data_IF_882524768690
#
_entry.id   IF_882524768690
#
_cell.length_a   1.000
_cell.length_b   1.000
_cell.length_c   1.000
_cell.angle_alpha   90.00
_cell.angle_beta   90.00
_cell.angle_gamma   90.00
#
_symmetry.space_group_name_H-M   'P 1'
#
loop_
_entity.id
_entity.type
_entity.pdbx_description
1 polymer ?
#
# COMPACT_ATOMS: atom_id res chain seq x y z
N UNK A 1 5.26 9.30 39.89
CA UNK A 1 4.12 10.21 39.30
C UNK A 1 4.90 11.89 38.60
N UNK A 2 5.60 12.14 38.03
CA UNK A 2 6.34 13.58 37.65
C UNK A 2 5.07 14.37 37.15
N UNK A 3 4.62 15.30 37.78
CA UNK A 3 3.75 16.06 36.89
C UNK A 3 4.96 17.38 36.30
N UNK A 4 5.10 17.24 35.36
CA UNK A 4 6.07 18.36 34.31
C UNK A 4 5.24 19.94 34.69
N UNK A 5 5.38 20.37 35.60
CA UNK A 5 4.60 22.20 35.34
C UNK A 5 5.26 22.83 34.36
N UNK A 6 4.37 23.17 33.41
CA UNK A 6 4.02 23.94 32.23
C UNK A 6 4.93 25.10 32.46
N UNK A 7 6.25 25.97 32.28
CA UNK A 7 6.31 27.24 32.48
C UNK A 7 5.46 28.30 32.00
N UNK A 8 5.22 29.59 32.76
CA UNK A 8 4.00 30.51 32.68
C UNK A 8 3.96 30.83 31.22
N UNK A 9 5.24 31.01 30.89
CA UNK A 9 5.20 31.05 28.90
C UNK A 9 5.16 30.29 28.42
N UNK A 10 5.11 29.27 28.46
CA UNK A 10 4.33 27.92 28.44
C UNK A 10 2.46 28.10 28.10
N UNK A 11 2.28 28.46 29.37
CA UNK A 11 0.66 28.54 29.48
C UNK A 11 -0.02 29.77 28.14
N UNK A 12 0.78 30.80 28.80
CA UNK A 12 0.36 31.92 27.90
C UNK A 12 0.31 31.73 26.19
N UNK A 13 1.26 30.95 25.84
CA UNK A 13 1.50 30.66 24.05
C UNK A 13 0.33 29.74 24.10
N UNK A 14 0.04 28.65 25.06
CA UNK A 14 -1.03 27.69 24.90
C UNK A 14 -2.28 28.21 24.76
N UNK A 15 -2.84 28.98 25.71
CA UNK A 15 -3.88 30.25 25.74
C UNK A 15 -3.79 31.36 24.60
N UNK A 16 -3.07 31.46 23.88
CA UNK A 16 -3.14 32.02 22.99
C UNK A 16 -3.55 31.60 21.46
N UNK A 17 -2.64 30.05 21.21
CA UNK A 17 -3.03 29.67 20.25
C UNK A 17 -4.70 29.10 20.29
N UNK A 18 -5.14 28.77 21.82
CA UNK A 18 -6.03 28.12 21.74
C UNK A 18 -7.58 29.38 21.03
N UNK A 19 -6.66 30.90 21.63
CA UNK A 19 -7.85 31.83 21.53
C UNK A 19 -7.70 31.68 19.75
N UNK A 20 -6.57 31.31 19.10
CA UNK A 20 -7.09 31.50 17.75
C UNK A 20 -7.70 30.59 17.14
N UNK A 21 -7.72 29.52 17.26
CA UNK A 21 -8.36 27.98 16.87
C UNK A 21 -9.77 28.39 17.12
N UNK A 22 -10.28 29.11 18.21
CA UNK A 22 -11.24 29.05 19.02
C UNK A 22 -11.96 30.33 17.94
N UNK A 23 -11.52 31.60 17.51
CA UNK A 23 -11.94 32.38 16.81
C UNK A 23 -11.82 31.81 15.17
N UNK A 24 -11.01 31.54 14.97
CA UNK A 24 -11.23 30.92 13.33
C UNK A 24 -12.29 30.14 13.52
N UNK A 25 -12.56 28.86 14.32
CA UNK A 25 -14.11 28.30 14.21
C UNK A 25 -15.09 29.20 13.94
N UNK A 26 -14.80 29.74 14.97
CA UNK A 26 -16.09 30.98 14.88
C UNK A 26 -16.39 32.05 14.00
N UNK A 27 -15.21 32.35 13.40
CA UNK A 27 -14.92 33.02 11.96
C UNK A 27 -16.15 32.01 10.92
N UNK A 28 -15.27 30.88 10.69
CA UNK A 28 -15.80 29.75 9.37
C UNK A 28 -17.32 29.38 9.82
N UNK A 29 -17.96 29.38 11.29
CA UNK A 29 -18.79 29.18 11.92
C UNK A 29 -20.03 29.92 11.05
N UNK A 30 -19.54 31.69 11.45
CA UNK A 30 -20.49 32.41 10.98
C UNK A 30 -20.40 33.32 9.56
N UNK A 31 -19.80 32.40 8.73
CA UNK A 31 -19.48 32.78 7.05
C UNK A 31 -20.19 31.72 6.46
N UNK A 32 -20.37 30.39 7.44
CA UNK A 32 -20.95 29.32 6.31
C UNK A 32 -21.91 28.51 7.24
N UNK A 33 -22.04 28.92 8.38
CA UNK A 33 -23.09 28.19 8.88
C UNK A 33 -23.16 26.72 9.18
N UNK A 34 -21.71 26.31 9.08
CA UNK A 34 -21.27 24.79 8.92
C UNK A 34 -21.09 24.39 10.71
N UNK A 35 -21.27 24.06 11.34
CA UNK A 35 -21.23 23.11 12.60
C UNK A 35 -19.78 22.57 12.53
N UNK A 36 -18.71 22.55 13.16
CA UNK A 36 -17.52 21.49 13.46
C UNK A 36 -17.98 20.38 14.05
N UNK A 37 -17.43 19.48 13.56
CA UNK A 37 -17.34 18.31 14.11
C UNK A 37 -15.80 17.20 13.91
N UNK A 38 -15.75 16.15 15.34
CA UNK A 38 -14.82 15.28 15.45
C UNK A 38 -15.05 14.61 14.43
N UNK A 39 -14.26 13.68 13.18
CA UNK A 39 -14.05 12.70 12.82
C UNK A 39 -12.73 12.29 12.78
N UNK A 40 -13.06 10.91 13.04
CA UNK A 40 -11.69 9.88 12.96
C UNK A 40 -11.52 9.29 11.95
N UNK A 41 -10.10 9.70 11.18
CA UNK A 41 -9.86 9.24 9.65
C UNK A 41 -8.34 8.25 10.27
N UNK A 42 -8.47 7.31 9.48
CA UNK A 42 -6.96 6.50 9.39
C UNK A 42 -6.25 7.24 8.26
N UNK A 43 -4.66 7.33 9.12
CA UNK A 43 -3.50 8.23 8.13
C UNK A 43 -2.72 6.77 8.19
N UNK A 44 -2.36 6.98 6.83
CA UNK A 44 -1.76 5.48 6.59
C UNK A 44 -0.11 6.32 5.67
N UNK A 45 0.65 6.04 6.67
CA UNK A 45 1.92 6.39 5.71
C UNK A 45 3.17 4.89 5.90
N UNK A 46 4.16 5.57 5.26
CA UNK A 46 4.98 4.35 4.71
C UNK A 46 6.12 4.42 5.43
N UNK A 47 6.89 3.55 5.70
CA UNK A 47 8.22 3.36 5.97
C UNK A 47 9.28 1.85 5.83
N UNK A 48 10.17 2.09 5.96
CA UNK A 48 11.09 1.46 5.60
C UNK A 48 11.64 0.68 6.59
N UNK A 49 11.80 -0.94 6.50
CA UNK A 49 12.27 -1.93 7.40
C UNK A 49 13.22 -2.78 6.69
N UNK A 50 14.67 -3.11 7.88
CA UNK A 50 15.69 -3.99 7.29
C UNK A 50 15.59 -4.94 8.38
N UNK A 51 16.17 -6.29 7.95
CA UNK A 51 16.34 -7.72 8.51
C UNK A 51 17.17 -8.25 8.08
N UNK A 52 17.73 -9.41 8.79
CA UNK A 52 18.24 -10.49 8.31
C UNK A 52 17.93 -11.40 7.01
N UNK A 53 15.97 -11.70 7.22
CA UNK A 53 15.60 -12.12 6.57
C UNK A 53 14.51 -11.36 6.20
N UNK A 54 13.58 -12.21 5.55
CA UNK A 54 12.08 -11.77 5.04
C UNK A 54 11.31 -11.66 6.70
N UNK A 55 11.65 -12.89 7.74
CA UNK A 55 10.67 -13.16 8.79
C UNK A 55 11.51 -12.39 10.21
N UNK A 56 12.45 -11.62 9.72
CA UNK A 56 12.88 -10.61 11.01
C UNK A 56 13.62 -9.33 10.39
N UNK A 57 12.22 -8.73 10.12
CA UNK A 57 12.42 -6.84 9.66
C UNK A 57 11.84 -6.00 11.06
N UNK A 58 13.04 -4.99 10.77
CA UNK A 58 12.87 -3.95 11.87
C UNK A 58 12.74 -2.51 11.46
N UNK A 59 11.99 -1.51 11.75
CA UNK A 59 12.42 -0.45 11.15
C UNK A 59 13.65 0.38 11.31
N UNK A 60 13.98 0.67 10.45
CA UNK A 60 15.48 1.74 9.45
C UNK A 60 15.86 2.45 10.40
N UNK A 61 14.61 3.30 10.83
CA UNK A 61 14.96 4.79 11.54
C UNK A 61 13.65 5.28 12.32
N UNK A 62 13.62 5.95 12.70
CA UNK A 62 12.31 6.35 13.81
C UNK A 62 11.60 7.47 12.48
N UNK A 63 12.43 7.83 12.06
CA UNK A 63 11.09 8.41 10.53
C UNK A 63 10.62 7.88 9.29
N UNK A 64 9.45 8.09 9.11
CA UNK A 64 8.81 7.36 8.14
C UNK A 64 9.65 7.81 6.45
N UNK A 65 9.04 6.77 5.91
CA UNK A 65 9.72 7.15 4.43
C UNK A 65 8.92 8.21 3.86
N UNK A 66 7.59 8.09 4.12
CA UNK A 66 6.77 8.85 3.19
C UNK A 66 5.62 9.28 4.31
N UNK A 67 5.04 10.38 4.41
CA UNK A 67 3.67 10.66 4.98
C UNK A 67 2.88 11.74 3.87
N UNK A 68 1.67 11.46 3.86
CA UNK A 68 0.57 12.66 3.02
C UNK A 68 0.95 13.81 3.45
N UNK A 69 1.68 14.60 4.71
CA UNK A 69 2.45 15.61 4.48
C UNK A 69 3.27 16.15 3.56
N UNK A 70 3.81 15.06 2.72
CA UNK A 70 4.85 15.03 1.94
C UNK A 70 4.52 15.41 0.45
N UNK A 71 3.24 14.90 0.16
CA UNK A 71 2.40 14.91 -1.19
C UNK A 71 2.07 16.82 -1.46
N UNK A 72 2.84 17.11 -2.59
CA UNK A 72 2.90 18.51 -3.01
C UNK A 72 1.93 19.28 -4.10
N UNK A 73 1.73 18.38 -4.75
CA UNK A 73 1.14 18.40 -5.66
C UNK A 73 -0.74 18.88 -5.86
N UNK A 74 -1.09 17.63 -4.83
CA UNK A 74 -2.57 17.34 -4.21
C UNK A 74 -2.69 17.62 -3.10
N UNK A 75 -3.52 17.90 -2.29
CA UNK A 75 -3.82 17.56 -0.61
C UNK A 75 -3.83 16.18 -0.40
N UNK A 76 -3.23 15.52 0.06
CA UNK A 76 -3.40 14.03 0.38
C UNK A 76 -3.82 13.58 2.01
N UNK A 77 -4.98 12.65 2.14
CA UNK A 77 -5.37 12.49 2.95
C UNK A 77 -4.35 11.06 3.56
N UNK A 78 -3.85 10.09 2.81
CA UNK A 78 -2.59 9.18 3.28
C UNK A 78 -2.01 8.64 2.16
N UNK A 79 -1.00 7.92 2.54
CA UNK A 79 0.18 7.38 1.19
C UNK A 79 -0.21 5.64 2.06
N UNK A 80 -0.25 4.98 1.02
CA UNK A 80 -0.29 3.44 1.11
C UNK A 80 0.71 2.50 -0.16
N UNK A 81 -0.19 1.42 0.14
CA UNK A 81 0.81 0.10 -0.37
C UNK A 81 2.06 0.24 -1.85
N UNK A 82 3.61 0.78 -0.72
CA UNK A 82 4.23 1.00 -1.65
C UNK A 82 5.07 -0.44 -1.79
N UNK A 83 5.45 0.00 -3.36
CA UNK A 83 6.09 -1.14 -4.39
C UNK A 83 7.81 -0.53 -4.50
N UNK A 84 8.71 -1.10 -4.36
CA UNK A 84 10.01 -0.84 -4.75
C UNK A 84 10.58 -0.70 -6.08
N UNK A 85 11.43 -0.24 -6.79
CA UNK A 85 11.33 -0.50 -7.87
C UNK A 85 12.96 -0.27 -8.59
N UNK A 86 14.30 -0.26 -8.54
CA UNK A 86 15.07 -0.30 -8.72
C UNK A 86 15.75 -0.23 -10.33
N UNK A 87 15.84 1.32 -10.99
CA UNK A 87 16.16 1.70 -12.21
C UNK A 87 17.56 2.48 -12.67
N UNK A 88 18.19 2.28 -13.09
CA UNK A 88 19.84 2.49 -14.01
C UNK A 88 20.30 3.05 -12.25
N UNK A 89 20.60 2.22 -11.34
CA UNK A 89 20.99 2.33 -9.85
C UNK A 89 20.32 3.78 -9.08
N UNK A 90 18.82 4.05 -9.50
CA UNK A 90 18.13 4.86 -8.47
C UNK A 90 17.05 3.66 -7.92
N UNK A 91 16.77 4.12 -6.47
CA UNK A 91 15.59 3.58 -5.73
C UNK A 91 14.35 4.47 -5.96
N UNK A 92 13.21 3.30 -6.65
CA UNK A 92 11.93 4.05 -6.70
C UNK A 92 11.20 3.71 -5.81
N UNK A 93 10.00 4.49 -5.87
CA UNK A 93 8.89 3.99 -4.46
C UNK A 93 7.34 4.11 -5.34
N UNK A 94 6.62 3.57 -6.08
CA UNK A 94 5.43 3.59 -6.60
C UNK A 94 4.40 3.32 -4.82
N UNK A 95 3.35 4.36 -5.03
CA UNK A 95 2.41 3.79 -3.69
C UNK A 95 0.89 4.82 -4.38
N UNK A 96 -0.21 4.18 -3.76
CA UNK A 96 -1.28 4.90 -3.84
C UNK A 96 -1.22 6.03 -2.61
N UNK A 97 -1.50 7.14 -3.46
CA UNK A 97 -1.90 8.36 -2.34
C UNK A 97 -3.44 9.00 -3.04
N UNK A 98 -4.05 8.87 -1.20
CA UNK A 98 -5.71 9.58 -1.44
C UNK A 98 -5.75 10.86 -1.81
N UNK A 99 -6.20 11.29 -2.86
CA UNK A 99 -6.39 12.58 -3.16
C UNK A 99 -7.72 13.17 -2.77
N UNK A 100 -7.80 14.38 -1.36
CA UNK A 100 -8.57 14.63 -0.65
C UNK A 100 -9.42 15.30 -1.47
N UNK A 101 -9.01 16.21 -2.83
CA UNK A 101 -10.09 16.54 -3.23
C UNK A 101 -11.31 15.62 -4.36
N UNK A 102 -10.47 14.73 -4.82
CA UNK A 102 -11.09 14.06 -5.86
C UNK A 102 -11.80 12.79 -4.99
N UNK A 103 -11.34 12.36 -3.65
CA UNK A 103 -11.61 11.31 -2.79
C UNK A 103 -11.56 10.20 -3.16
N UNK A 104 -10.33 10.00 -4.47
CA UNK A 104 -10.41 8.96 -5.56
C UNK A 104 -8.31 8.52 -4.94
N UNK A 105 -7.80 7.22 -5.34
CA UNK A 105 -6.42 7.21 -5.13
C UNK A 105 -5.99 7.31 -6.13
N UNK A 106 -4.70 7.61 -6.54
CA UNK A 106 -4.17 8.04 -7.90
C UNK A 106 -2.49 7.34 -6.99
N UNK A 107 -1.88 6.74 -8.40
CA UNK A 107 -0.60 6.54 -7.98
C UNK A 107 0.62 7.29 -7.79
N UNK A 108 1.17 8.02 -6.63
CA UNK A 108 2.69 8.37 -6.82
C UNK A 108 3.35 7.64 -6.77
N UNK A 109 4.65 8.76 -7.45
CA UNK A 109 6.00 8.13 -6.93
C UNK A 109 7.03 8.84 -6.21
N UNK A 110 8.19 8.12 -5.52
CA UNK A 110 8.78 8.83 -4.85
C UNK A 110 10.58 8.49 -5.31
N UNK A 111 11.48 8.95 -4.81
CA UNK A 111 12.67 8.69 -4.93
C UNK A 111 13.98 8.29 -3.81
N UNK A 112 14.29 7.83 -3.62
CA UNK A 112 15.65 7.39 -2.87
C UNK A 112 16.69 8.25 -3.04
N UNK A 113 17.23 9.56 -1.76
CA UNK A 113 18.00 10.49 -2.23
C UNK A 113 19.14 9.68 -1.27
N UNK A 114 20.43 10.51 -1.84
CA UNK A 114 21.98 10.18 -1.29
C UNK A 114 22.16 9.58 0.35
N UNK A 115 21.29 10.82 0.85
CA UNK A 115 21.13 10.28 2.39
C UNK A 115 20.55 9.02 2.58
N UNK A 116 19.39 8.35 1.81
CA UNK A 116 18.77 7.11 1.97
C UNK A 116 17.37 7.58 2.74
N UNK A 117 17.07 9.17 2.78
CA UNK A 117 15.42 9.65 2.65
C UNK A 117 14.56 9.05 1.37
N UNK A 118 13.40 9.60 1.35
CA UNK A 118 12.44 9.68 -0.25
C UNK A 118 12.11 10.88 -0.18
N UNK A 119 12.21 11.21 -1.23
CA UNK A 119 11.57 12.34 -1.70
C UNK A 119 10.58 12.22 -2.66
N UNK A 120 9.00 12.88 -2.46
CA UNK A 120 8.11 12.73 -3.05
C UNK A 120 8.33 13.31 -4.45
N UNK A 121 7.83 12.77 -5.72
CA UNK A 121 8.46 13.56 -7.07
C UNK A 121 6.94 13.80 -7.69
N UNK A 122 5.96 13.28 -7.83
CA UNK A 122 4.55 13.74 -8.70
C UNK A 122 3.81 12.09 -8.37
N UNK A 123 2.06 12.77 -8.67
CA UNK A 123 1.66 11.86 -9.42
C UNK A 123 2.00 11.34 -10.70
N UNK A 124 1.49 10.40 -11.20
CA UNK A 124 2.46 9.01 -12.50
C UNK A 124 1.25 8.24 -13.10
N UNK A 125 0.18 7.96 -12.43
CA UNK A 125 -1.05 7.71 -12.95
C UNK A 125 -2.43 8.38 -11.63
N UNK A 126 -3.39 8.94 -12.46
CA UNK A 126 -4.59 9.54 -12.49
C UNK A 126 -5.54 9.18 -13.20
N UNK A 127 -6.61 8.45 -12.98
CA UNK A 127 -7.45 7.78 -14.14
C UNK A 127 -8.99 8.44 -13.71
N UNK A 128 -10.16 8.48 -14.06
CA UNK A 128 -11.27 9.32 -13.59
C UNK A 128 -12.12 7.73 -12.52
N UNK A 129 -11.03 6.74 -12.11
CA UNK A 129 -11.51 6.08 -11.40
C UNK A 129 -10.35 5.41 -10.21
N UNK A 130 -10.83 4.98 -8.86
CA UNK A 130 -9.60 4.83 -7.93
C UNK A 130 -8.79 3.75 -8.28
N UNK A 131 -7.42 4.35 -7.58
CA UNK A 131 -6.24 3.03 -8.46
C UNK A 131 -5.61 3.15 -6.97
N UNK A 132 -4.98 1.68 -6.70
CA UNK A 132 -4.02 1.69 -5.60
C UNK A 132 -3.09 0.23 -6.01
N UNK A 133 -2.54 0.03 -5.03
CA UNK A 133 -1.46 -1.49 -5.37
C UNK A 133 -0.61 -1.08 -6.32
N UNK A 134 0.20 -0.42 -6.97
CA UNK A 134 0.98 -0.27 -8.46
C UNK A 134 2.46 -1.21 -8.40
N UNK A 135 1.74 -2.51 -8.73
CA UNK A 135 2.86 -3.64 -8.89
C UNK A 135 3.43 -3.23 -10.02
N UNK A 136 4.88 -2.88 -9.81
CA UNK A 136 5.64 -2.41 -11.16
C UNK A 136 6.80 -3.72 -11.12
N UNK A 137 6.95 -3.97 -12.34
CA UNK A 137 8.25 -5.01 -13.14
C UNK A 137 8.61 -5.05 -13.96
N UNK A 138 9.87 -5.20 -14.52
CA UNK A 138 9.69 -6.04 -15.75
C UNK A 138 9.94 -7.15 -16.66
N UNK A 139 9.54 -7.00 -18.01
CA UNK A 139 9.30 -7.76 -18.67
C UNK A 139 9.80 -7.53 -19.80
N UNK A 140 10.51 -8.45 -21.07
CA UNK A 140 11.50 -7.86 -22.28
C UNK A 140 12.09 -6.72 -22.41
N UNK A 141 12.45 -6.09 -21.63
CA UNK A 141 13.55 -4.64 -21.93
C UNK A 141 12.38 -3.50 -21.82
N UNK A 142 11.00 -4.21 -21.03
CA UNK A 142 9.98 -2.80 -21.26
C UNK A 142 9.91 -3.34 -19.63
N UNK A 143 9.26 -1.98 -18.98
CA UNK A 143 8.52 -1.33 -17.51
C UNK A 143 6.98 -1.31 -17.47
N UNK A 144 6.52 -2.69 -16.71
CA UNK A 144 5.46 -2.76 -16.55
C UNK A 144 4.83 -2.34 -15.34
N UNK A 145 3.26 -2.02 -15.05
CA UNK A 145 2.80 -1.48 -13.72
C UNK A 145 1.27 -2.26 -13.99
N UNK A 146 0.87 -2.65 -13.07
CA UNK A 146 -0.49 -3.12 -12.78
C UNK A 146 -1.05 -2.93 -11.00
N UNK A 147 -2.22 -1.69 -11.06
CA UNK A 147 -2.57 -1.39 -10.36
C UNK A 147 -3.78 -2.08 -9.80
N UNK A 148 -4.39 -2.09 -8.67
CA UNK A 148 -5.71 -2.15 -8.06
C UNK A 148 -6.79 -1.19 -8.87
N UNK A 149 -7.19 -2.07 -10.04
CA UNK A 149 -8.39 -0.78 -10.40
C UNK A 149 -10.03 -1.39 -10.48
N UNK A 150 -10.37 -1.86 -8.86
CA UNK A 150 -11.11 -2.67 -9.05
C UNK A 150 -12.83 -2.13 -9.06
N UNK A 151 -12.78 -0.84 -8.97
CA UNK A 151 -13.76 0.24 -9.34
C UNK A 151 -13.77 0.36 -10.87
N UNK A 152 -13.41 -0.13 -11.88
CA UNK A 152 -13.32 -0.91 -13.54
C UNK A 152 -14.21 -2.34 -13.44
N UNK A 153 -14.12 -3.19 -12.41
CA UNK A 153 -13.92 -4.78 -12.85
C UNK A 153 -13.40 -5.18 -13.84
N UNK A 154 -11.82 -4.48 -13.79
CA UNK A 154 -11.31 -4.99 -14.78
C UNK A 154 -9.71 -5.09 -13.89
N UNK A 155 -8.63 -5.98 -14.05
CA UNK A 155 -6.91 -6.10 -14.04
C UNK A 155 -6.50 -5.25 -15.30
N UNK A 156 -5.67 -4.17 -15.05
CA UNK A 156 -5.61 -3.15 -16.28
C UNK A 156 -3.77 -2.83 -16.08
N UNK A 157 -2.62 -3.39 -17.08
CA UNK A 157 -1.80 -3.98 -17.97
C UNK A 157 -1.56 -1.87 -17.96
N UNK A 158 -0.63 -1.08 -17.53
CA UNK A 158 0.07 -0.01 -18.05
C UNK A 158 1.63 -0.39 -18.44
N UNK A 159 1.99 0.24 -19.28
CA UNK A 159 3.64 -0.14 -19.77
C UNK A 159 4.33 1.58 -19.32
N UNK A 160 4.99 1.68 -19.03
CA UNK A 160 5.83 3.22 -18.79
C UNK A 160 6.33 3.68 -20.43
N UNK A 161 5.58 4.74 -20.51
CA UNK A 161 5.98 5.09 -22.00
C UNK A 161 7.14 6.04 -21.53
N UNK A 162 7.42 6.66 -20.42
CA UNK A 162 8.80 7.61 -19.95
C UNK A 162 8.89 7.16 -17.92
N UNK A 163 9.72 6.16 -17.81
CA UNK A 163 10.02 5.79 -16.58
C UNK A 163 10.54 6.97 -16.21
N UNK A 164 10.16 7.67 -14.82
CA UNK A 164 9.24 6.81 -14.15
C UNK A 164 8.04 7.54 -14.50
N UNK A 165 7.78 8.28 -15.02
CA UNK A 165 7.03 9.70 -14.84
C UNK A 165 5.62 9.23 -15.85
N UNK A 166 5.63 9.40 -16.76
CA UNK A 166 4.76 8.67 -17.99
C UNK A 166 4.18 7.02 -18.19
N UNK A 167 2.82 6.59 -18.16
CA UNK A 167 2.73 5.62 -18.21
C UNK A 167 1.69 5.54 -19.21
N UNK A 168 1.65 4.19 -20.07
CA UNK A 168 0.29 4.21 -20.95
C UNK A 168 -0.68 2.86 -20.62
N UNK A 169 -1.91 3.01 -20.75
CA UNK A 169 -3.07 1.87 -21.01
C UNK A 169 -2.41 0.70 -22.12
N UNK A 170 -1.89 -0.28 -21.99
CA UNK A 170 -1.83 -1.37 -22.96
C UNK A 170 -3.16 -2.01 -22.53
N UNK A 171 -3.21 -3.02 -21.95
CA UNK A 171 -5.04 -3.87 -21.90
C UNK A 171 -4.90 -4.50 -21.00
N UNK A 172 -6.93 -4.53 -20.80
CA UNK A 172 -7.17 -5.27 -19.87
C UNK A 172 -6.81 -6.68 -19.67
N UNK A 173 -5.92 -7.30 -18.58
CA UNK A 173 -5.53 -8.52 -18.35
C UNK A 173 -6.58 -9.84 -18.39
N UNK A 174 -7.72 -8.87 -16.88
CA UNK A 174 -9.11 -9.35 -16.60
C UNK A 174 -10.30 -8.47 -16.68
N UNK A 175 -11.45 -9.71 -16.93
CA UNK A 175 -12.56 -8.58 -17.17
C UNK A 175 -13.77 -8.98 -16.40
N UNK A 176 -13.50 -9.90 -15.29
CA UNK A 176 -13.94 -10.22 -14.20
C UNK A 176 -13.78 -10.55 -12.96
N UNK A 177 -14.93 -10.41 -11.77
CA UNK A 177 -14.93 -10.51 -10.77
C UNK A 177 -14.75 -8.56 -10.25
N UNK A 178 -14.75 -8.07 -9.22
CA UNK A 178 -13.89 -7.21 -8.63
C UNK A 178 -13.04 -7.54 -7.53
N UNK A 179 -11.48 -7.68 -8.70
CA UNK A 179 -10.31 -7.90 -7.98
C UNK A 179 -9.58 -7.03 -7.84
N UNK A 180 -9.01 -7.30 -6.16
CA UNK A 180 -8.12 -6.13 -5.51
C UNK A 180 -6.65 -6.63 -5.90
N UNK A 181 -5.78 -5.80 -5.32
CA UNK A 181 -4.26 -6.21 -5.27
C UNK A 181 -3.96 -7.16 -6.22
N UNK A 182 -3.97 -7.06 -7.61
CA UNK A 182 -3.36 -7.97 -8.63
C UNK A 182 -1.66 -7.74 -8.42
N UNK A 183 -1.50 -9.56 -8.13
CA UNK A 183 -0.46 -9.70 -8.02
C UNK A 183 0.41 -10.97 -8.58
N UNK A 184 1.02 -9.97 -9.92
CA UNK A 184 1.60 -10.70 -10.75
C UNK A 184 3.10 -11.63 -10.39
N UNK A 185 3.17 -12.95 -11.49
CA UNK A 185 4.69 -13.03 -11.05
C UNK A 185 5.12 -14.16 -12.16
N UNK A 186 6.26 -14.60 -12.02
CA UNK A 186 6.90 -15.79 -13.28
C UNK A 186 7.32 -16.86 -12.75
N UNK A 187 6.85 -17.90 -12.79
CA UNK A 187 7.33 -19.01 -12.25
C UNK A 187 7.27 -20.58 -13.27
N UNK A 188 8.59 -20.88 -13.08
CA UNK A 188 8.56 -21.97 -14.65
C UNK A 188 7.71 -21.64 -16.10
N UNK A 189 8.41 -20.59 -16.03
CA UNK A 189 7.44 -20.10 -18.09
C UNK A 189 6.40 -19.50 -17.96
N UNK A 190 5.87 -19.42 -17.01
CA UNK A 190 3.85 -18.99 -16.75
C UNK A 190 4.26 -17.98 -16.04
N UNK A 191 3.24 -17.12 -16.54
CA UNK A 191 2.74 -15.70 -15.84
C UNK A 191 1.44 -16.34 -14.77
N UNK A 192 1.99 -16.05 -13.41
CA UNK A 192 0.86 -16.39 -12.61
C UNK A 192 0.34 -14.48 -12.34
N UNK A 193 -1.07 -14.71 -11.23
CA UNK A 193 -1.42 -13.98 -10.76
C UNK A 193 -2.62 -14.36 -10.01
N UNK A 194 -2.49 -13.87 -8.31
CA UNK A 194 -2.95 -13.59 -7.26
C UNK A 194 -3.87 -12.42 -7.47
N UNK A 195 -4.99 -12.55 -6.90
CA UNK A 195 -6.17 -11.00 -6.75
C UNK A 195 -7.10 -11.45 -5.29
N UNK A 196 -7.50 -10.58 -4.60
CA UNK A 196 -8.36 -10.97 -4.08
C UNK A 196 -9.61 -10.26 -4.25
N UNK A 197 -10.89 -10.80 -3.92
CA UNK A 197 -12.02 -9.99 -4.38
C UNK A 197 -12.45 -9.03 -3.09
N UNK A 198 -12.60 -7.52 -3.65
CA UNK A 198 -12.20 -6.16 -2.76
C UNK A 198 -13.66 -6.08 -2.06
N UNK A 199 -14.53 -7.16 -2.57
CA UNK A 199 -16.28 -6.60 -1.23
C UNK A 199 -15.64 -6.94 -0.44
N UNK A 200 -15.49 -8.21 -0.54
CA UNK A 200 -15.29 -9.24 0.48
C UNK A 200 -14.11 -9.40 1.60
N UNK A 201 -12.86 -9.03 0.69
CA UNK A 201 -11.36 -9.50 1.46
C UNK A 201 -11.30 -10.77 1.95
N UNK A 202 -12.27 -11.62 1.61
CA UNK A 202 -12.19 -13.02 2.04
C UNK A 202 -11.96 -14.29 1.28
N UNK A 203 -11.59 -13.82 -0.11
CA UNK A 203 -11.80 -14.54 -1.39
C UNK A 203 -9.91 -14.13 -2.07
N UNK A 204 -9.81 -15.15 -2.28
CA UNK A 204 -8.53 -15.58 -2.88
C UNK A 204 -8.33 -16.39 -4.25
N UNK A 205 -8.24 -15.68 -5.48
CA UNK A 205 -8.21 -16.34 -7.06
C UNK A 205 -7.12 -15.90 -7.48
N UNK A 206 -7.17 -17.27 -8.68
CA UNK A 206 -5.79 -17.56 -8.98
C UNK A 206 -5.89 -17.52 -10.52
N UNK A 207 -5.01 -16.99 -11.09
CA UNK A 207 -5.48 -16.92 -12.81
C UNK A 207 -3.52 -17.17 -13.48
N UNK A 208 -3.24 -17.45 -14.15
CA UNK A 208 -2.12 -17.52 -15.14
C UNK A 208 -2.20 -17.48 -16.76
N UNK A 209 -1.41 -17.04 -17.06
CA UNK A 209 -1.22 -16.86 -18.39
C UNK A 209 0.61 -17.48 -19.22
N UNK A 210 0.35 -17.98 -20.76
CA UNK A 210 1.79 -17.84 -21.36
C UNK A 210 2.60 -16.89 -21.12
N UNK A 211 1.63 -15.51 -21.58
CA UNK A 211 2.34 -14.23 -22.21
C UNK A 211 1.37 -13.31 -21.05
N UNK A 212 2.44 -12.20 -21.05
CA UNK A 212 2.19 -11.25 -19.88
C UNK A 212 0.36 -10.52 -20.66
N UNK A 213 0.11 -10.30 -21.79
CA UNK A 213 -1.05 -9.87 -22.18
C UNK A 213 -2.20 -10.63 -22.14
N UNK A 214 -1.78 -11.95 -21.78
CA UNK A 214 -2.39 -13.22 -21.86
C UNK A 214 -2.89 -13.53 -22.80
N UNK A 215 -3.58 -14.63 -23.56
CA UNK A 215 -5.22 -14.78 -22.52
C UNK A 215 -4.79 -15.25 -20.62
N UNK A 216 -5.21 -14.51 -20.23
CA UNK A 216 -5.28 -14.86 -18.46
C UNK A 216 -6.76 -15.66 -18.66
N UNK A 217 -6.11 -16.96 -17.88
CA UNK A 217 -7.30 -18.03 -17.59
C UNK A 217 -7.44 -18.23 -15.94
N UNK A 218 -8.46 -18.19 -15.48
CA UNK A 218 -8.78 -18.27 -14.09
C UNK A 218 -8.26 -19.80 -14.10
N UNK A 219 -7.76 -20.05 -12.65
CA UNK A 219 -6.70 -22.00 -12.00
C UNK A 219 -8.06 -22.21 -11.71
N UNK A 220 -8.05 -23.72 -12.44
CA UNK A 220 -9.10 -24.79 -12.01
C UNK A 220 -9.30 -24.69 -10.58
N UNK A 221 -8.67 -24.71 -9.32
CA UNK A 221 -8.67 -24.47 -8.54
C UNK A 221 -9.03 -23.16 -7.49
N UNK A 222 -9.68 -22.18 -8.34
CA UNK A 222 -9.68 -21.06 -7.93
C UNK A 222 -11.74 -20.88 -7.39
N UNK A 223 -11.99 -20.66 -6.31
CA UNK A 223 -11.51 -19.78 -5.41
C UNK A 223 -10.46 -20.56 -4.57
N UNK A 224 -8.79 -20.22 -4.34
CA UNK A 224 -7.96 -20.65 -3.61
C UNK A 224 -8.12 -20.85 -2.26
N UNK A 225 -8.73 -19.45 -1.96
CA UNK A 225 -9.56 -19.15 -0.48
C UNK A 225 -10.46 -19.00 -0.38
N UNK A 226 -11.55 -18.81 0.51
CA UNK A 226 -12.97 -18.79 0.54
C UNK A 226 -13.43 -18.06 1.79
N UNK A 227 -14.19 -17.48 2.34
CA UNK A 227 -14.62 -16.87 3.71
C UNK A 227 -13.37 -16.70 4.77
N UNK A 228 -12.18 -16.69 3.89
CA UNK A 228 -10.57 -16.31 4.98
C UNK A 228 -10.28 -14.58 4.94
N UNK A 229 -10.96 -13.93 5.49
CA UNK A 229 -10.97 -12.60 5.53
C UNK A 229 -9.54 -12.32 6.58
N UNK A 230 -8.91 -13.36 7.09
CA UNK A 230 -7.44 -13.50 7.65
C UNK A 230 -6.14 -13.50 6.70
N UNK A 231 -6.12 -14.55 5.69
CA UNK A 231 -5.52 -14.76 4.56
C UNK A 231 -5.70 -14.68 3.30
N UNK A 232 -6.69 -14.49 2.56
CA UNK A 232 -6.72 -13.94 1.22
C UNK A 232 -6.39 -12.96 0.65
N UNK A 233 -6.65 -11.63 1.00
CA UNK A 233 -6.25 -10.57 -0.03
C UNK A 233 -4.51 -10.58 0.15
N UNK A 234 -4.11 -10.26 -1.10
CA UNK A 234 -2.84 -10.27 -1.38
C UNK A 234 -2.06 -8.99 -0.53
N UNK A 235 -0.82 -8.94 -0.05
CA UNK A 235 -0.29 -7.90 0.49
C UNK A 235 1.20 -7.38 0.27
N UNK A 236 1.43 -7.88 -0.74
CA UNK A 236 2.75 -7.42 -1.51
C UNK A 236 2.94 -8.15 -2.80
N UNK A 237 4.56 -8.19 -2.81
CA UNK A 237 4.90 -8.59 -4.41
C UNK A 237 4.82 -10.34 -3.56
N UNK A 238 5.18 -11.42 -4.73
CA UNK A 238 5.94 -12.54 -4.20
C UNK A 238 7.16 -12.30 -4.23
N UNK A 239 7.89 -13.32 -3.47
CA UNK A 239 9.28 -13.06 -2.85
C UNK A 239 9.75 -14.54 -3.19
N UNK A 240 11.33 -14.71 -2.85
CA UNK A 240 12.34 -15.69 -3.38
C UNK A 240 12.85 -15.74 -1.75
N UNK A 241 13.06 -16.99 -1.04
CA UNK A 241 13.72 -16.72 0.12
C UNK A 241 14.52 -18.45 0.34
N UNK A 242 15.47 -18.77 0.58
CA UNK A 242 16.18 -19.87 0.61
C UNK A 242 15.92 -20.98 -0.61
N UNK A 243 15.39 -20.59 -1.75
CA UNK A 243 14.92 -21.12 -2.99
C UNK A 243 13.86 -21.69 -2.92
N UNK A 244 12.89 -21.01 -1.94
CA UNK A 244 11.31 -21.02 -2.16
C UNK A 244 11.13 -19.80 -2.46
N UNK A 245 9.40 -19.74 -2.55
CA UNK A 245 8.58 -19.05 -3.41
C UNK A 245 7.62 -18.70 -2.30
N UNK A 246 7.09 -17.51 -1.57
CA UNK A 246 6.52 -17.13 -0.82
C UNK A 246 5.27 -16.06 -1.10
N UNK A 247 4.30 -15.83 -1.64
CA UNK A 247 2.98 -14.86 -1.59
C UNK A 247 3.26 -14.52 0.04
N UNK A 248 2.58 -12.95 0.00
CA UNK A 248 2.04 -12.11 0.98
C UNK A 248 0.63 -12.39 1.13
N UNK A 249 -0.26 -12.61 2.27
CA UNK A 249 -1.18 -12.79 2.44
C UNK A 249 -2.15 -11.30 3.75
N UNK A 250 -2.89 -10.90 3.41
CA UNK A 250 -3.34 -9.76 4.70
C UNK A 250 -4.24 -10.21 5.52
N UNK A 251 -4.13 -10.17 6.98
CA UNK A 251 -5.26 -10.56 7.81
C UNK A 251 -5.94 -9.26 8.14
N UNK A 252 -7.31 -9.20 7.52
CA UNK A 252 -8.06 -8.39 7.80
C UNK A 252 -9.17 -8.81 8.78
N UNK A 253 -9.34 -9.72 9.45
CA UNK A 253 -10.13 -10.14 10.78
C UNK A 253 -9.43 -9.87 12.01
N UNK A 254 -10.12 -9.39 13.11
CA UNK A 254 -11.44 -9.04 13.02
C UNK A 254 -11.39 -7.38 12.48
N UNK A 255 -10.05 -6.94 12.36
CA UNK A 255 -9.79 -5.75 11.69
C UNK A 255 -9.39 -5.51 10.73
N UNK A 256 -9.38 -4.56 9.40
CA UNK A 256 -8.19 -4.28 8.38
C UNK A 256 -7.07 -3.99 8.80
N UNK A 257 -6.00 -5.01 8.06
CA UNK A 257 -4.37 -4.36 8.46
C UNK A 257 -4.06 -4.84 10.07
N UNK A 258 -4.78 -6.14 9.83
CA UNK A 258 -4.57 -6.41 11.53
C UNK A 258 -2.75 -7.46 11.39
N UNK A 259 -2.68 -8.08 10.61
CA UNK A 259 -1.23 -8.48 9.95
C UNK A 259 -1.15 -8.69 8.91
N UNK A 260 0.13 -9.10 8.69
CA UNK A 260 0.66 -9.45 7.24
C UNK A 260 1.38 -11.14 7.44
N UNK A 261 0.94 -12.08 6.87
CA UNK A 261 1.83 -12.97 6.68
C UNK A 261 2.05 -14.27 5.51
N UNK A 262 3.08 -14.83 5.25
CA UNK A 262 3.77 -15.44 4.18
C UNK A 262 3.48 -16.71 4.27
N UNK A 263 3.38 -16.94 3.00
CA UNK A 263 2.45 -18.48 2.75
C UNK A 263 3.64 -19.21 1.74
N UNK A 264 4.09 -20.05 2.11
CA UNK A 264 5.36 -20.83 1.20
C UNK A 264 4.61 -21.35 -0.16
N UNK A 265 4.36 -21.26 -1.37
CA UNK A 265 4.12 -21.77 -2.38
C UNK A 265 4.63 -23.28 -2.50
N UNK A 266 4.63 -24.47 -2.33
CA UNK A 266 4.91 -25.55 -2.37
C UNK A 266 4.64 -26.32 -3.51
N UNK A 267 3.43 -25.91 -4.42
CA UNK A 267 3.20 -26.17 -5.98
C UNK A 267 2.78 -25.58 -6.24
N UNK A 268 2.57 -25.15 -7.69
CA UNK A 268 1.82 -24.42 -8.61
C UNK A 268 2.11 -24.69 -9.93
N UNK A 269 1.47 -25.51 -10.53
CA UNK A 269 0.96 -25.80 -12.21
C UNK A 269 -0.43 -25.38 -12.63
N UNK A 270 -0.88 -25.49 -13.67
CA UNK A 270 -2.14 -25.72 -14.26
C UNK A 270 -3.37 -26.08 -13.63
N UNK A 271 -2.69 -26.98 -13.14
CA UNK A 271 -4.38 -28.15 -12.34
C UNK A 271 -4.36 -27.90 -10.72
N UNK A 272 -2.94 -27.97 -10.51
CA UNK A 272 -2.71 -27.84 -8.82
C UNK A 272 -1.71 -26.80 -7.80
N UNK A 273 -2.26 -25.99 -7.08
CA UNK A 273 -1.87 -24.90 -6.33
C UNK A 273 -1.70 -25.62 -4.73
N UNK A 274 -0.73 -25.69 -4.09
CA UNK A 274 -0.08 -25.72 -2.33
C UNK A 274 0.51 -24.86 -1.88
N UNK A 275 -0.18 -24.55 -0.83
CA UNK A 275 0.98 -23.69 -0.02
C UNK A 275 0.52 -23.90 1.42
N UNK A 276 2.00 -24.19 2.69
CA UNK A 276 1.97 -24.19 3.98
C UNK A 276 1.12 -23.09 4.69
N UNK A 277 1.01 -23.79 5.50
CA UNK A 277 0.04 -22.50 6.49
C UNK A 277 0.88 -21.27 6.88
N UNK A 278 0.48 -20.05 6.55
CA UNK A 278 1.00 -18.47 7.32
C UNK A 278 1.89 -18.72 8.44
N UNK A 279 2.85 -18.03 7.47
CA UNK A 279 3.79 -17.71 8.69
C UNK A 279 4.01 -16.31 9.20
N UNK A 280 3.88 -15.41 10.07
CA UNK A 280 3.73 -13.95 10.63
C UNK A 280 5.14 -13.24 10.00
N UNK A 281 4.63 -12.21 9.11
CA UNK A 281 5.49 -11.28 9.00
C UNK A 281 5.36 -9.98 9.62
N UNK A 282 4.87 -9.42 9.77
CA UNK A 282 4.40 -8.05 10.26
C UNK A 282 2.82 -8.32 10.67
N UNK A 283 3.09 -7.02 12.13
CA UNK A 283 1.55 -6.90 12.67
C UNK A 283 1.44 -5.23 13.02
N UNK A 284 0.58 -5.01 13.56
CA UNK A 284 0.27 -3.38 13.91
C UNK A 284 1.29 -3.26 14.93
N UNK A 285 2.09 -1.56 15.26
CA UNK A 285 2.83 -1.91 16.60
C UNK A 285 1.98 -1.46 17.55
N UNK A 286 2.32 -1.63 19.03
CA UNK A 286 1.59 -1.14 19.84
C UNK A 286 1.34 0.69 20.35
N UNK A 287 2.16 1.27 19.51
CA UNK A 287 1.94 2.93 19.70
C UNK A 287 2.49 3.06 18.25
N UNK A 288 2.45 4.74 17.69
CA UNK A 288 2.60 5.31 16.77
C UNK A 288 2.29 5.30 15.42
N UNK A 289 2.77 5.54 14.71
CA UNK A 289 2.44 5.69 12.77
C UNK A 289 1.48 4.50 12.78
N UNK A 290 1.96 3.06 13.28
CA UNK A 290 0.95 2.30 12.67
C UNK A 290 0.17 1.24 14.00
N UNK A 291 -0.17 1.94 14.67
CA UNK A 291 -0.74 1.26 16.07
C UNK A 291 -2.12 0.77 15.66
N UNK A 292 -2.63 1.37 14.31
CA UNK A 292 -3.83 0.67 14.59
C UNK A 292 -3.91 -0.52 13.10
N UNK A 293 -3.54 -0.26 12.04
CA UNK A 293 -2.89 -1.11 11.19
C UNK A 293 -1.95 -1.59 10.19
N UNK A 294 -0.99 -2.93 10.20
CA UNK A 294 -0.58 -2.60 8.56
C UNK A 294 -1.04 -3.59 7.63
N UNK A 295 -0.82 -3.65 6.63
CA UNK A 295 -1.06 -4.83 5.59
C UNK A 295 -0.54 -4.73 4.14
N UNK A 296 0.54 -4.12 3.46
CA UNK A 296 1.25 -4.40 2.75
C UNK A 296 3.03 -4.14 3.34
N UNK A 297 3.85 -5.68 2.64
CA UNK A 297 5.13 -5.19 2.55
C UNK A 297 5.59 -5.36 1.00
N UNK A 298 6.26 -4.95 0.08
CA UNK A 298 7.32 -4.99 -0.70
C UNK A 298 8.70 -5.38 -0.27
N UNK A 299 8.89 -6.31 -0.40
CA UNK A 299 10.47 -6.83 -0.16
C UNK A 299 11.61 -7.30 -1.06
N UNK A 300 12.42 -6.85 -1.04
CA UNK A 300 13.91 -7.01 -1.51
C UNK A 300 15.12 -7.84 -0.89
N UNK A 301 15.97 -8.36 -1.72
CA UNK A 301 17.37 -9.05 -0.86
C UNK A 301 18.56 -7.74 -1.24
N UNK A 302 19.20 -6.94 -0.45
CA UNK A 302 20.65 -6.54 -0.88
C UNK A 302 21.72 -7.28 -1.22
N UNK A 303 22.34 -6.76 -2.24
CA UNK A 303 23.94 -8.05 -2.38
C UNK A 303 24.34 -8.25 -1.26
N UNK A 304 24.60 -7.45 -0.22
CA UNK A 304 25.08 -8.37 1.09
C UNK A 304 24.28 -9.27 2.00
N UNK A 305 23.28 -9.55 1.56
CA UNK A 305 22.27 -10.64 1.82
C UNK A 305 21.20 -10.04 2.74
N UNK A 306 21.53 -8.55 3.30
CA UNK A 306 20.24 -7.83 4.47
C UNK A 306 18.79 -8.08 3.87
N UNK A 307 18.05 -7.79 4.25
CA UNK A 307 16.60 -7.61 3.62
C UNK A 307 15.79 -6.57 4.00
N UNK A 308 14.94 -5.28 2.97
CA UNK A 308 15.02 -3.87 2.98
C UNK A 308 13.13 -4.30 2.55
N UNK A 309 12.59 -4.04 3.44
CA UNK A 309 10.73 -3.76 3.05
C UNK A 309 10.71 -2.26 2.57
N UNK A 310 10.02 -2.35 2.06
CA UNK A 310 8.49 -0.82 2.41
C UNK A 310 7.74 -1.85 2.68
N UNK A 311 7.02 -0.86 3.93
CA UNK A 311 5.67 -1.15 4.66
C UNK A 311 4.99 -0.19 4.96
N UNK A 312 3.38 -0.47 5.10
CA UNK A 312 2.36 0.71 5.22
C UNK A 312 1.91 0.33 6.55
N UNK A 313 1.82 1.19 7.27
CA UNK A 313 0.06 1.17 8.74
C UNK A 313 -0.09 2.32 8.85
N UNK A 314 -0.96 2.35 9.93
CA UNK A 314 -2.24 3.27 9.87
C UNK A 314 -1.98 3.50 11.66
N UNK A 315 -2.46 4.99 11.70
CA UNK A 315 -3.06 5.34 13.32
C UNK A 315 -4.04 6.06 13.23
N UNK A 316 -4.98 5.77 13.89
CA UNK A 316 -6.29 6.88 13.94
C UNK A 316 -5.74 8.43 14.23
N UNK A 317 -6.44 9.33 13.34
CA UNK A 317 -5.89 10.49 13.97
C UNK A 317 -7.64 11.19 14.17
N UNK A 318 -7.85 12.47 14.63
CA UNK A 318 -8.96 13.42 15.00
C UNK A 318 -8.86 14.43 13.73
N UNK A 319 -9.33 14.51 12.89
CA UNK A 319 -9.72 15.98 12.17
C UNK A 319 -10.85 16.58 12.53
N UNK A 320 -10.92 18.09 12.26
CA UNK A 320 -11.92 18.70 12.49
C UNK A 320 -12.90 19.14 10.85
N UNK A 321 -13.57 18.09 10.68
CA UNK A 321 -14.65 18.70 9.38
C UNK A 321 -15.61 20.14 9.98
N UNK A 322 -15.85 20.84 9.39
CA UNK A 322 -17.56 21.65 8.98
C UNK A 322 -18.19 21.00 7.96
N UNK A 323 -18.96 21.03 8.07
CA UNK A 323 -21.08 20.53 7.50
C UNK A 323 -21.86 19.41 8.15
N UNK A 324 -22.35 18.72 7.40
CA UNK A 324 -23.03 17.54 7.90
C UNK A 324 -22.17 16.51 8.12
N UNK A 325 -22.52 15.65 9.78
CA UNK A 325 -21.35 14.54 9.57
C UNK A 325 -21.66 13.27 9.00
#
# INVERSE_FOLDING_TARGET
MLRRNLSPSKLRLALAVGSMIVLAIAVHIGLTGQLPFLHRVNVWSIAIYEGKSPFDLHPTHEILALTAEQVDDVPALFVADPFLYQYKGQQWMFFELLNQSTSQGDIGVARQTDDGQWHYEQIVLDESFHLSYPRVFAWEGEIYMVPESAATNEVRLYRAAQFPYQWEFVRTLVRQHRLADPTLFRHEGRWWMFAGESHTHDRLRLYHAEQLEGPWVEHVESPLRESSPDLARPGGSVFQWQGKQYRLGQDCSPKYGRALNAFEIEEIDESCYRELPGQHILSAGDAGWNSAGMHHADLYQLDNGRWVAAVDGHQKRWILKFGLP
#
